data_IF_114357206184
#
_entry.id   IF_114357206184
#
_cell.length_a   1.000
_cell.length_b   1.000
_cell.length_c   1.000
_cell.angle_alpha   90.00
_cell.angle_beta   90.00
_cell.angle_gamma   90.00
#
_symmetry.space_group_name_H-M   'P 1'
#
loop_
_entity.id
_entity.type
_entity.pdbx_description
1 polymer ?
#
# COMPACT_ATOMS: atom_id res chain seq x y z
N UNK A 1 60.09 10.05 22.05
CA UNK A 1 59.08 9.03 21.60
C UNK A 1 57.86 9.03 22.81
N UNK A 2 56.77 9.61 22.40
CA UNK A 2 55.79 9.36 23.07
C UNK A 2 54.49 9.57 22.23
N UNK A 3 53.71 8.02 21.57
CA UNK A 3 53.08 8.39 20.65
C UNK A 3 51.77 8.96 20.67
N UNK A 4 51.20 9.44 20.27
CA UNK A 4 49.65 10.60 20.25
C UNK A 4 48.79 9.16 19.95
N UNK A 5 47.46 9.38 21.00
CA UNK A 5 46.27 8.34 20.52
C UNK A 5 45.61 8.43 19.51
N UNK A 6 44.99 7.69 18.78
CA UNK A 6 44.32 8.07 17.32
C UNK A 6 42.59 8.63 18.35
N UNK A 7 42.60 9.86 17.40
CA UNK A 7 41.02 10.86 17.35
C UNK A 7 39.82 9.66 17.01
N UNK A 8 38.82 9.87 18.05
CA UNK A 8 37.76 8.88 18.31
C UNK A 8 36.31 9.55 17.51
N UNK A 9 36.20 8.86 16.73
CA UNK A 9 35.23 8.77 15.77
C UNK A 9 33.39 8.70 16.35
N UNK A 10 32.79 9.97 16.69
CA UNK A 10 31.39 9.10 17.18
C UNK A 10 30.79 9.33 16.11
N UNK A 11 29.56 8.56 15.60
CA UNK A 11 28.94 7.79 14.68
C UNK A 11 27.48 7.60 15.24
N UNK A 12 26.40 9.02 14.80
CA UNK A 12 25.13 8.70 15.55
C UNK A 12 23.98 8.13 14.42
N UNK A 13 23.81 6.83 14.45
CA UNK A 13 22.99 5.93 13.40
C UNK A 13 21.63 6.32 14.26
N UNK A 14 20.07 6.54 14.07
CA UNK A 14 18.87 6.42 14.30
C UNK A 14 19.09 5.03 13.73
N UNK A 15 18.69 4.01 14.91
CA UNK A 15 17.92 2.77 14.94
C UNK A 15 16.43 2.39 15.55
N UNK A 16 15.42 2.32 14.62
CA UNK A 16 14.24 1.91 15.20
C UNK A 16 14.04 0.77 16.37
N UNK A 17 14.11 0.81 17.63
CA UNK A 17 13.57 -0.76 18.20
C UNK A 17 12.21 -0.95 18.26
N UNK A 18 11.58 -1.99 17.32
CA UNK A 18 10.13 -2.76 18.18
C UNK A 18 9.82 -3.00 19.42
N UNK A 19 9.12 -2.03 20.35
CA UNK A 19 8.50 -2.19 21.59
C UNK A 19 7.22 -3.50 21.56
N UNK A 20 7.82 -4.11 21.88
CA UNK A 20 6.40 -5.73 21.80
C UNK A 20 5.19 -5.10 22.83
N UNK A 21 3.65 -5.12 22.58
CA UNK A 21 2.21 -5.30 23.01
C UNK A 21 2.13 -6.51 23.30
N UNK A 22 1.93 -7.50 24.56
CA UNK A 22 1.68 -8.39 24.98
C UNK A 22 0.21 -8.62 24.89
N UNK A 23 -0.65 -8.59 24.10
CA UNK A 23 -2.37 -9.01 24.60
C UNK A 23 -2.28 -10.44 24.68
N UNK A 24 -2.85 -10.61 25.50
CA UNK A 24 -3.74 -12.18 26.36
C UNK A 24 -4.79 -11.58 25.87
N UNK A 25 -5.33 -12.54 24.45
CA UNK A 25 -7.23 -12.37 24.76
C UNK A 25 -7.01 -14.01 23.49
N UNK A 26 -7.71 -15.03 23.78
CA UNK A 26 -8.09 -16.09 23.19
C UNK A 26 -9.19 -15.94 22.08
N UNK A 27 -9.24 -16.60 20.78
CA UNK A 27 -10.04 -16.28 19.89
C UNK A 27 -11.26 -16.96 20.15
N UNK A 28 -11.94 -15.69 20.10
CA UNK A 28 -13.62 -16.41 20.12
C UNK A 28 -14.86 -16.48 18.57
N UNK A 29 -14.54 -17.38 18.32
CA UNK A 29 -14.87 -18.10 16.82
C UNK A 29 -16.23 -17.77 16.59
N UNK A 30 -16.47 -16.36 16.28
CA UNK A 30 -17.60 -15.57 15.81
C UNK A 30 -17.96 -16.23 14.24
N UNK A 31 -18.73 -17.38 14.14
CA UNK A 31 -19.77 -17.69 12.63
C UNK A 31 -20.82 -16.78 11.98
N UNK A 32 -20.50 -16.07 11.77
CA UNK A 32 -21.39 -15.10 10.98
C UNK A 32 -21.86 -15.74 9.50
N UNK A 33 -22.74 -16.22 9.65
CA UNK A 33 -23.61 -16.92 8.20
C UNK A 33 -23.93 -15.23 7.37
N UNK A 34 -23.40 -14.69 6.54
CA UNK A 34 -23.26 -13.96 5.83
C UNK A 34 -24.80 -13.95 4.90
N UNK A 35 -25.74 -13.35 4.98
CA UNK A 35 -26.35 -13.25 4.02
C UNK A 35 -25.90 -12.66 2.17
N UNK A 36 -26.40 -13.31 1.45
CA UNK A 36 -26.55 -13.51 0.55
C UNK A 36 -26.92 -12.29 -0.73
N UNK A 37 -25.00 -11.22 -0.50
CA UNK A 37 -25.41 -9.72 -0.87
C UNK A 37 -26.14 -9.70 -2.40
N UNK A 38 -27.60 -8.73 -2.41
CA UNK A 38 -27.98 -8.68 -3.49
C UNK A 38 -27.70 -7.19 -3.67
N UNK A 39 -27.16 -6.99 -5.02
CA UNK A 39 -26.39 -5.85 -5.81
C UNK A 39 -27.64 -5.20 -6.64
N UNK A 40 -27.71 -3.91 -6.83
CA UNK A 40 -27.94 -3.21 -8.00
C UNK A 40 -26.90 -2.57 -9.00
N UNK A 41 -27.20 -3.06 -10.25
CA UNK A 41 -26.38 -2.42 -11.57
C UNK A 41 -26.96 -1.93 -12.33
N UNK A 42 -26.79 -0.88 -12.70
CA UNK A 42 -27.72 -0.11 -14.15
C UNK A 42 -26.83 -0.72 -14.95
N UNK A 43 -27.76 -1.26 -16.48
CA UNK A 43 -27.28 -2.12 -17.33
C UNK A 43 -26.91 -1.23 -18.86
N UNK A 44 -26.06 -0.79 -19.32
CA UNK A 44 -25.68 -0.58 -20.15
C UNK A 44 -26.67 -0.64 -21.45
N UNK A 45 -27.26 -0.45 -22.65
CA UNK A 45 -27.70 -0.76 -23.56
C UNK A 45 -27.18 -0.18 -24.80
N UNK A 46 -26.35 -1.12 -25.86
CA UNK A 46 -25.91 -0.26 -27.15
C UNK A 46 -25.47 -1.46 -28.05
N UNK A 47 -25.01 -1.43 -29.17
CA UNK A 47 -24.42 -2.02 -30.08
C UNK A 47 -22.76 -2.07 -29.89
N UNK A 48 -21.99 -3.54 -30.14
CA UNK A 48 -20.80 -3.42 -29.58
C UNK A 48 -19.57 -2.38 -29.76
N UNK A 49 -19.48 -1.53 -29.73
CA UNK A 49 -18.65 -0.16 -29.64
C UNK A 49 -17.92 -0.30 -28.26
N UNK A 50 -16.52 -0.60 -28.42
CA UNK A 50 -15.22 -0.04 -27.62
C UNK A 50 -15.65 0.96 -26.37
N UNK A 51 -15.23 0.65 -25.39
CA UNK A 51 -15.60 2.16 -24.42
C UNK A 51 -14.30 3.25 -24.26
N UNK A 52 -14.98 4.61 -24.79
CA UNK A 52 -13.92 5.35 -24.89
C UNK A 52 -13.89 6.24 -23.04
N UNK A 53 -12.61 6.45 -22.61
CA UNK A 53 -12.84 6.53 -21.25
C UNK A 53 -13.11 8.42 -21.15
N UNK A 54 -14.01 7.85 -20.05
CA UNK A 54 -14.10 9.35 -18.71
C UNK A 54 -15.93 9.71 -18.66
N UNK A 55 -16.49 8.69 -19.36
CA UNK A 55 -18.21 8.37 -19.34
C UNK A 55 -19.02 8.40 -18.13
N UNK A 56 -19.12 9.21 -17.71
CA UNK A 56 -20.26 8.75 -16.54
C UNK A 56 -21.18 7.54 -16.44
N UNK A 57 -21.18 6.99 -15.10
CA UNK A 57 -22.69 6.00 -15.49
C UNK A 57 -23.75 6.40 -16.53
N UNK A 58 -23.63 6.01 -17.41
CA UNK A 58 -25.32 6.02 -18.62
C UNK A 58 -26.18 5.18 -17.76
N UNK A 59 -27.09 6.06 -17.23
CA UNK A 59 -28.41 5.64 -17.57
C UNK A 59 -29.04 5.19 -18.26
N UNK A 60 -29.76 3.70 -18.75
CA UNK A 60 -30.40 3.87 -20.19
C UNK A 60 -31.77 3.05 -19.89
N UNK A 61 -32.45 3.00 -20.49
CA UNK A 61 -33.72 2.85 -20.72
C UNK A 61 -34.55 1.52 -21.03
N UNK A 62 -32.92 0.40 -20.56
CA UNK A 62 -33.79 -1.05 -20.07
C UNK A 62 -33.60 -1.20 -18.20
N UNK A 63 -33.20 -0.42 -17.60
CA UNK A 63 -33.75 -0.16 -16.43
C UNK A 63 -32.55 -0.79 -15.87
N UNK A 64 -32.04 -0.97 -14.35
CA UNK A 64 -31.43 -1.39 -13.60
C UNK A 64 -31.90 -3.45 -13.14
N UNK A 65 -30.75 -3.70 -13.55
CA UNK A 65 -30.79 -5.27 -13.61
C UNK A 65 -29.97 -5.20 -12.00
N UNK A 66 -30.86 -6.40 -11.28
CA UNK A 66 -30.51 -6.99 -10.39
C UNK A 66 -29.77 -8.18 -9.95
N UNK A 67 -28.68 -8.29 -9.56
CA UNK A 67 -27.60 -9.34 -9.37
C UNK A 67 -27.15 -9.63 -8.25
N UNK A 68 -27.81 -10.95 -7.78
CA UNK A 68 -27.23 -11.31 -6.44
C UNK A 68 -26.13 -12.69 -6.33
N UNK A 69 -25.60 -12.65 -5.52
CA UNK A 69 -24.35 -14.22 -5.12
C UNK A 69 -23.06 -13.70 -5.95
N UNK A 70 -22.49 -13.08 -6.40
CA UNK A 70 -21.10 -12.66 -6.94
C UNK A 70 -20.51 -11.89 -6.21
N UNK A 71 -19.12 -11.91 -5.57
CA UNK A 71 -19.19 -10.45 -4.24
C UNK A 71 -18.80 -9.46 -4.53
N UNK A 72 -18.66 -9.26 -6.17
CA UNK A 72 -19.11 -7.60 -6.93
C UNK A 72 -19.55 -7.95 -8.19
N UNK A 73 -20.08 -7.06 -8.98
CA UNK A 73 -20.49 -6.98 -10.28
C UNK A 73 -20.09 -5.25 -10.44
N UNK A 74 -19.25 -5.62 -11.69
CA UNK A 74 -18.57 -4.08 -12.42
C UNK A 74 -19.56 -3.52 -13.40
N UNK A 75 -19.89 -4.13 -14.25
CA UNK A 75 -20.49 -3.84 -15.20
C UNK A 75 -21.34 -4.49 -15.71
N UNK A 76 -22.83 -4.04 -16.25
CA UNK A 76 -23.77 -5.39 -16.97
C UNK A 76 -23.91 -4.49 -18.32
N UNK A 77 -24.26 -5.29 -19.12
CA UNK A 77 -25.02 -5.01 -20.45
C UNK A 77 -25.88 -6.15 -21.25
N UNK A 78 -26.80 -5.26 -21.61
CA UNK A 78 -27.74 -6.30 -22.38
C UNK A 78 -28.00 -6.14 -24.38
N UNK A 79 -27.94 -6.68 -24.85
CA UNK A 79 -27.83 -6.87 -26.22
C UNK A 79 -28.99 -7.98 -26.51
N UNK A 80 -29.73 -8.13 -27.16
CA UNK A 80 -31.15 -8.47 -27.37
C UNK A 80 -31.79 -9.01 -25.84
N UNK A 81 -31.54 -10.36 -26.24
CA UNK A 81 -31.48 -11.02 -24.80
C UNK A 81 -30.93 -11.78 -24.21
N UNK A 82 -29.52 -11.41 -24.02
CA UNK A 82 -28.31 -11.33 -23.67
C UNK A 82 -28.03 -10.56 -22.39
N UNK A 83 -27.90 -10.68 -21.33
CA UNK A 83 -26.78 -9.97 -20.03
C UNK A 83 -25.85 -10.45 -20.04
N UNK A 84 -24.84 -9.41 -20.43
CA UNK A 84 -23.37 -9.20 -20.25
C UNK A 84 -22.84 -9.14 -18.68
N UNK A 85 -22.46 -9.82 -17.90
CA UNK A 85 -22.19 -9.27 -16.75
C UNK A 85 -20.36 -9.18 -16.72
N UNK A 86 -19.83 -8.37 -15.93
CA UNK A 86 -18.82 -8.79 -15.51
C UNK A 86 -17.99 -8.56 -14.01
N UNK A 87 -17.20 -8.97 -13.61
CA UNK A 87 -17.19 -8.78 -12.05
C UNK A 87 -16.34 -10.05 -11.30
N UNK A 88 -16.08 -10.04 -10.29
CA UNK A 88 -15.57 -10.54 -9.31
C UNK A 88 -16.04 -11.70 -8.54
N UNK A 89 -15.69 -13.07 -8.17
CA UNK A 89 -16.21 -13.98 -7.09
C UNK A 89 -15.22 -14.08 -6.05
N UNK A 90 -15.15 -14.25 -4.49
CA UNK A 90 -14.43 -14.46 -3.77
C UNK A 90 -13.98 -16.16 -3.62
N UNK A 91 -15.34 -16.64 -3.70
CA UNK A 91 -15.11 -18.33 -3.77
C UNK A 91 -16.60 -18.66 -4.72
N UNK A 92 -17.00 -20.20 -4.70
CA UNK A 92 -17.68 -20.81 -5.95
C UNK A 92 -18.97 -19.79 -5.58
N UNK A 93 -19.48 -18.99 -5.92
CA UNK A 93 -20.70 -18.09 -6.07
C UNK A 93 -22.02 -18.86 -6.70
N UNK A 94 -23.30 -18.56 -5.84
CA UNK A 94 -24.20 -18.53 -6.76
C UNK A 94 -24.70 -17.40 -7.52
N UNK A 95 -25.49 -17.43 -8.66
CA UNK A 95 -25.83 -16.25 -9.41
C UNK A 95 -27.25 -16.13 -9.41
N UNK A 96 -27.95 -15.03 -9.28
CA UNK A 96 -29.25 -14.89 -9.89
C UNK A 96 -29.51 -13.09 -10.38
N UNK A 97 -30.08 -13.52 -11.52
CA UNK A 97 -30.31 -12.35 -12.48
C UNK A 97 -31.87 -11.83 -12.72
N UNK A 98 -32.13 -10.70 -12.29
CA UNK A 98 -33.61 -10.26 -12.38
C UNK A 98 -33.42 -8.50 -13.37
N UNK A 99 -34.02 -8.28 -14.44
CA UNK A 99 -34.28 -7.61 -15.37
C UNK A 99 -35.60 -7.04 -15.75
N UNK A 100 -35.92 -6.24 -16.05
CA UNK A 100 -37.01 -5.43 -16.75
C UNK A 100 -37.79 -6.04 -18.10
N UNK A 101 -36.36 -6.14 -18.61
CA UNK A 101 -36.07 -6.74 -20.07
C UNK A 101 -36.24 -7.81 -20.15
N UNK A 102 -37.05 -9.14 -21.23
CA UNK A 102 -36.40 -9.93 -21.20
C UNK A 102 -35.47 -10.97 -21.57
N UNK A 103 -34.84 -11.56 -20.61
CA UNK A 103 -33.84 -11.86 -21.00
C UNK A 103 -33.78 -13.36 -20.54
N UNK A 104 -33.13 -14.16 -22.06
CA UNK A 104 -32.82 -15.53 -21.93
C UNK A 104 -31.65 -16.24 -21.73
N UNK A 105 -30.16 -15.39 -21.67
CA UNK A 105 -28.76 -15.60 -21.58
C UNK A 105 -28.22 -14.78 -20.61
N UNK A 106 -27.52 -15.43 -19.62
CA UNK A 106 -26.50 -14.62 -19.38
C UNK A 106 -24.90 -15.35 -19.49
N UNK A 107 -24.06 -13.91 -19.77
CA UNK A 107 -22.89 -14.18 -19.63
C UNK A 107 -22.29 -13.13 -18.42
N UNK A 108 -21.08 -14.12 -17.92
CA UNK A 108 -20.12 -13.97 -16.58
C UNK A 108 -18.79 -13.63 -16.90
N UNK A 109 -18.01 -12.48 -17.07
CA UNK A 109 -16.89 -12.48 -17.44
C UNK A 109 -16.45 -13.28 -18.91
N UNK A 110 -17.20 -12.52 -19.78
CA UNK A 110 -17.14 -13.19 -21.50
C UNK A 110 -17.64 -14.88 -21.52
N UNK A 111 -18.47 -15.42 -20.53
CA UNK A 111 -18.66 -17.25 -20.61
C UNK A 111 -19.88 -17.15 -20.18
N UNK A 112 -20.47 -17.89 -21.00
CA UNK A 112 -21.87 -17.97 -21.28
C UNK A 112 -22.24 -19.20 -19.56
N UNK A 113 -23.01 -18.79 -19.19
CA UNK A 113 -24.02 -19.26 -18.12
C UNK A 113 -24.71 -20.14 -18.22
N UNK A 114 -24.82 -21.44 -17.86
CA UNK A 114 -26.19 -22.00 -17.94
C UNK A 114 -27.28 -21.48 -16.66
N UNK A 115 -28.42 -21.39 -17.07
CA UNK A 115 -29.51 -20.75 -16.45
C UNK A 115 -30.63 -21.30 -16.47
N UNK A 116 -31.67 -21.07 -15.40
CA UNK A 116 -33.17 -21.64 -15.21
C UNK A 116 -33.98 -20.71 -14.75
N UNK A 117 -35.35 -20.17 -15.27
CA UNK A 117 -36.26 -19.50 -14.58
C UNK A 117 -36.27 -19.86 -13.16
N UNK A 118 -36.26 -18.52 -12.64
CA UNK A 118 -36.99 -18.78 -11.21
C UNK A 118 -38.38 -18.38 -11.25
N UNK A 119 -39.14 -18.66 -9.88
CA UNK A 119 -40.41 -18.04 -9.84
C UNK A 119 -40.68 -17.07 -9.77
N UNK A 120 -39.63 -16.08 -9.61
CA UNK A 120 -39.92 -14.36 -9.29
C UNK A 120 -39.81 -13.97 -10.29
N UNK A 121 -39.13 -14.72 -11.52
CA UNK A 121 -39.20 -14.26 -12.89
C UNK A 121 -37.27 -13.77 -13.39
N UNK A 122 -36.83 -14.37 -12.52
CA UNK A 122 -35.70 -14.39 -12.54
C UNK A 122 -35.28 -15.50 -13.61
N UNK A 123 -33.60 -15.15 -13.79
CA UNK A 123 -32.15 -16.03 -14.42
C UNK A 123 -31.78 -16.86 -12.94
N UNK A 124 -31.52 -18.00 -12.57
CA UNK A 124 -30.13 -18.29 -11.79
C UNK A 124 -29.87 -19.52 -12.59
N UNK A 125 -28.36 -19.37 -12.24
CA UNK A 125 -27.40 -20.31 -12.89
C UNK A 125 -27.55 -21.56 -11.89
N UNK A 126 -27.47 -22.85 -12.95
CA UNK A 126 -27.50 -24.36 -12.57
C UNK A 126 -26.09 -24.63 -11.61
N UNK A 127 -25.12 -24.13 -12.09
CA UNK A 127 -24.17 -24.41 -11.50
C UNK A 127 -23.32 -23.20 -10.67
N UNK A 128 -22.55 -23.05 -9.94
CA UNK A 128 -22.02 -21.84 -9.04
C UNK A 128 -20.77 -21.27 -9.96
N UNK A 129 -20.87 -20.12 -10.29
CA UNK A 129 -19.54 -19.60 -10.73
C UNK A 129 -18.07 -19.76 -9.79
N UNK A 130 -16.85 -20.16 -10.88
CA UNK A 130 -16.18 -20.22 -10.65
C UNK A 130 -15.70 -19.30 -9.36
N UNK A 131 -14.83 -19.72 -7.74
CA UNK A 131 -13.79 -18.82 -7.34
C UNK A 131 -12.88 -18.30 -8.36
N UNK A 132 -12.00 -18.01 -7.65
CA UNK A 132 -10.47 -17.07 -8.21
C UNK A 132 -10.03 -18.46 -7.57
N UNK A 133 -9.01 -18.89 -9.21
CA UNK A 133 -7.98 -19.61 -8.64
C UNK A 133 -6.79 -19.77 -7.97
N UNK A 134 -6.53 -21.30 -7.35
CA UNK A 134 -5.47 -20.76 -6.20
C UNK A 134 -3.89 -20.26 -6.71
N UNK A 135 -3.61 -19.37 -5.97
CA UNK A 135 -2.22 -18.73 -6.30
C UNK A 135 -1.14 -19.05 -5.63
N UNK A 136 -0.18 -19.85 -5.52
CA UNK A 136 0.82 -19.76 -5.18
C UNK A 136 1.80 -19.13 -5.14
N UNK A 137 2.63 -18.56 -4.46
CA UNK A 137 3.67 -17.66 -4.19
C UNK A 137 4.87 -18.33 -3.77
N UNK A 138 6.23 -17.89 -4.57
CA UNK A 138 7.37 -18.48 -3.73
C UNK A 138 7.58 -18.65 -2.46
N UNK A 139 8.63 -19.50 -2.26
CA UNK A 139 9.18 -18.86 -0.71
C UNK A 139 10.12 -17.90 -0.74
N UNK A 140 9.87 -16.86 -0.23
CA UNK A 140 10.90 -15.60 0.02
C UNK A 140 12.35 -16.08 0.33
N UNK A 141 13.72 -16.81 -0.57
CA UNK A 141 13.93 -17.80 0.25
C UNK A 141 15.64 -16.91 -1.00
N UNK A 142 17.06 -17.51 -0.22
CA UNK A 142 17.88 -16.55 -1.06
C UNK A 142 18.51 -15.32 -0.65
N UNK A 143 17.71 -14.17 0.53
CA UNK A 143 18.28 -13.63 0.50
C UNK A 143 19.92 -13.19 1.04
N UNK A 144 20.65 -12.09 0.32
CA UNK A 144 21.57 -11.76 0.58
C UNK A 144 21.77 -10.43 1.87
N UNK A 145 22.92 -9.58 2.35
CA UNK A 145 23.26 -8.81 2.68
C UNK A 145 24.42 -7.87 2.71
N UNK A 146 24.29 -7.10 3.20
CA UNK A 146 25.35 -6.44 3.38
C UNK A 146 25.61 -5.43 4.25
N UNK A 147 26.62 -5.33 5.24
CA UNK A 147 26.49 -4.08 6.25
C UNK A 147 26.03 -2.63 5.50
N UNK A 148 25.36 -2.10 6.31
CA UNK A 148 24.83 -0.70 5.79
C UNK A 148 25.38 0.70 6.30
N UNK A 149 26.51 0.23 7.10
CA UNK A 149 27.19 1.25 8.07
C UNK A 149 28.76 1.38 7.90
N UNK A 150 29.25 1.14 7.09
CA UNK A 150 30.67 1.56 6.55
C UNK A 150 31.46 2.69 7.28
N UNK A 151 30.40 3.85 7.41
CA UNK A 151 31.01 4.89 8.23
C UNK A 151 31.62 4.75 9.64
N UNK A 152 30.89 3.77 10.05
CA UNK A 152 31.38 3.64 11.89
C UNK A 152 33.07 3.06 12.03
N UNK A 153 33.47 2.57 10.50
CA UNK A 153 34.95 2.51 10.41
C UNK A 153 35.99 3.53 10.48
N UNK A 154 37.02 3.01 11.73
CA UNK A 154 37.98 4.00 11.85
C UNK A 154 38.45 4.73 10.96
N UNK A 155 38.91 3.98 9.68
CA UNK A 155 39.50 4.07 8.41
C UNK A 155 38.66 4.66 7.60
N UNK A 156 37.38 4.55 7.68
CA UNK A 156 36.86 5.43 6.77
C UNK A 156 36.72 7.11 6.21
N UNK A 157 36.72 6.66 4.60
CA UNK A 157 36.97 7.93 4.07
C UNK A 157 36.12 9.22 3.72
N UNK A 158 36.14 9.89 4.89
CA UNK A 158 34.55 10.88 4.30
C UNK A 158 35.03 12.20 3.66
N UNK A 159 36.02 12.07 2.75
CA UNK A 159 36.75 13.03 1.98
C UNK A 159 36.08 14.01 1.17
N UNK A 160 34.97 12.78 0.92
CA UNK A 160 34.03 12.81 -0.44
C UNK A 160 32.51 14.10 -0.03
N UNK A 161 32.09 13.83 2.03
CA UNK A 161 31.30 14.69 2.45
C UNK A 161 31.17 15.85 2.28
N UNK A 162 29.71 16.33 2.25
CA UNK A 162 29.88 17.80 2.28
C UNK A 162 30.09 18.21 3.85
N UNK A 163 31.05 18.79 3.75
CA UNK A 163 31.55 19.95 4.96
C UNK A 163 30.31 21.02 5.20
N UNK A 164 29.86 20.77 6.75
CA UNK A 164 29.15 21.42 7.39
C UNK A 164 30.02 23.14 7.60
N UNK A 165 29.49 24.00 6.65
CA UNK A 165 30.22 25.55 6.57
C UNK A 165 29.19 26.80 6.71
N UNK A 166 27.95 26.26 6.72
CA UNK A 166 27.13 27.21 6.81
C UNK A 166 26.81 27.87 8.63
N UNK A 167 26.98 29.24 8.49
CA UNK A 167 26.50 29.97 9.54
C UNK A 167 25.04 30.60 9.96
N UNK A 168 24.18 30.73 8.90
CA UNK A 168 22.71 31.21 9.16
C UNK A 168 22.18 30.07 8.22
N UNK A 169 20.71 30.11 8.79
CA UNK A 169 19.89 28.93 8.16
C UNK A 169 18.67 29.93 7.21
N UNK A 170 17.88 29.12 6.31
CA UNK A 170 16.52 29.77 5.68
C UNK A 170 15.78 29.15 6.66
N UNK A 171 15.90 28.40 7.43
CA UNK A 171 14.81 27.89 8.53
C UNK A 171 13.89 28.30 9.58
N UNK A 172 12.92 28.81 9.41
CA UNK A 172 11.79 29.32 10.70
C UNK A 172 12.40 29.15 12.25
N UNK A 173 12.94 27.35 12.02
CA UNK A 173 13.49 26.69 13.55
C UNK A 173 14.64 27.64 13.58
N UNK A 174 14.80 27.90 15.29
CA UNK A 174 16.02 28.93 15.37
C UNK A 174 17.56 27.60 15.89
N UNK A 175 18.27 28.77 14.74
CA UNK A 175 19.62 27.77 15.44
C UNK A 175 20.37 27.78 16.65
N UNK A 176 20.61 26.82 17.29
CA UNK A 176 21.17 26.99 18.71
C UNK A 176 22.29 27.52 18.77
N UNK A 177 21.96 28.72 19.89
CA UNK A 177 23.52 29.33 20.47
C UNK A 177 24.34 28.23 20.74
N UNK A 178 25.64 29.08 20.45
CA UNK A 178 26.70 28.74 20.67
C UNK A 178 26.99 27.46 19.90
N UNK A 179 26.63 26.92 18.71
CA UNK A 179 27.05 26.24 17.76
C UNK A 179 27.79 26.82 16.77
N UNK A 180 29.26 26.10 16.33
CA UNK A 180 29.90 26.99 15.23
C UNK A 180 29.44 26.72 13.70
N UNK A 181 28.31 25.83 13.67
CA UNK A 181 28.03 25.91 11.80
C UNK A 181 26.92 25.58 12.22
N UNK A 182 25.39 25.15 11.19
CA UNK A 182 24.30 24.88 11.18
C UNK A 182 23.89 23.46 11.03
N UNK A 183 23.60 22.47 11.16
CA UNK A 183 23.73 21.28 11.49
C UNK A 183 22.02 20.96 10.58
N UNK A 184 21.35 22.04 9.66
CA UNK A 184 20.11 21.01 9.48
C UNK A 184 20.48 20.63 8.10
N UNK A 185 20.13 19.94 7.88
CA UNK A 185 20.39 18.60 6.81
C UNK A 185 19.54 19.44 5.02
N UNK A 186 17.80 20.46 5.01
CA UNK A 186 17.76 20.79 4.51
C UNK A 186 18.50 21.92 3.78
N UNK A 187 19.44 22.97 4.56
CA UNK A 187 20.19 24.26 4.41
C UNK A 187 21.15 23.76 3.33
N UNK A 188 21.97 22.16 3.52
CA UNK A 188 22.55 21.64 2.47
C UNK A 188 21.60 20.57 1.13
N UNK A 189 21.07 20.89 0.93
CA UNK A 189 19.86 20.28 -0.09
C UNK A 189 19.35 18.83 0.49
N UNK A 190 19.60 18.28 1.50
CA UNK A 190 19.39 16.74 1.95
C UNK A 190 17.96 16.98 2.93
N UNK A 191 16.90 16.45 2.10
CA UNK A 191 15.38 16.43 2.67
C UNK A 191 14.92 15.60 2.64
N UNK A 192 15.23 14.02 2.50
CA UNK A 192 14.72 12.92 2.49
C UNK A 192 16.03 11.64 2.89
N UNK A 193 15.15 10.80 3.41
CA UNK A 193 15.76 9.53 3.95
C UNK A 193 16.79 9.93 5.19
N UNK A 194 17.92 8.75 5.45
CA UNK A 194 18.44 9.25 6.81
C UNK A 194 19.24 10.16 6.33
N UNK A 195 20.19 10.52 7.63
CA UNK A 195 21.04 11.82 7.52
C UNK A 195 21.94 11.39 8.39
N UNK A 196 23.25 11.26 7.87
CA UNK A 196 24.58 11.03 9.01
C UNK A 196 24.97 12.08 8.79
N UNK A 197 25.74 12.52 9.86
CA UNK A 197 26.27 13.06 10.28
C UNK A 197 28.23 12.43 11.16
N UNK A 198 29.33 13.05 10.41
CA UNK A 198 30.01 12.70 11.24
C UNK A 198 31.05 13.91 11.43
N UNK A 199 31.72 13.63 12.84
CA UNK A 199 32.77 15.19 13.15
C UNK A 199 34.19 13.96 13.82
N UNK A 200 34.83 15.28 13.43
CA UNK A 200 36.09 14.77 14.20
C UNK A 200 36.50 16.00 15.40
N UNK A 201 36.53 15.31 16.46
CA UNK A 201 36.65 16.36 17.72
C UNK A 201 38.39 16.36 18.04
N UNK A 202 39.07 17.45 18.25
CA UNK A 202 40.07 17.22 18.71
C UNK A 202 40.78 17.21 20.49
N UNK A 203 41.27 16.98 20.81
CA UNK A 203 41.92 17.13 22.37
C UNK A 203 40.55 16.77 23.27
N UNK A 204 40.08 15.72 22.92
CA UNK A 204 39.05 15.07 23.65
C UNK A 204 39.39 13.57 24.58
N UNK A 205 41.07 13.86 25.29
CA UNK A 205 41.74 13.06 26.35
C UNK A 205 40.97 12.87 27.27
N UNK A 206 40.54 14.04 28.01
CA UNK A 206 39.83 14.07 29.30
C UNK A 206 38.37 14.12 29.36
N UNK A 207 37.44 14.01 27.99
CA UNK A 207 36.33 14.11 27.64
C UNK A 207 35.52 12.83 27.96
N UNK A 208 34.73 12.90 29.06
CA UNK A 208 34.01 12.16 29.24
C UNK A 208 32.12 12.19 29.01
N UNK A 209 31.79 13.29 28.21
CA UNK A 209 30.47 13.29 28.09
C UNK A 209 30.13 14.03 26.88
N UNK A 210 29.48 13.45 26.01
CA UNK A 210 29.08 14.07 24.74
C UNK A 210 28.06 13.94 25.16
N UNK A 211 26.87 15.06 24.84
CA UNK A 211 25.43 15.64 25.14
C UNK A 211 24.96 16.01 23.42
N UNK A 212 24.09 15.18 23.05
CA UNK A 212 23.78 15.43 21.29
C UNK A 212 22.07 15.95 21.79
N UNK A 213 21.39 17.11 20.92
CA UNK A 213 20.12 16.77 21.22
C UNK A 213 19.85 17.15 19.14
N UNK A 214 18.94 16.45 19.03
CA UNK A 214 18.68 15.58 17.29
C UNK A 214 17.17 16.08 17.26
N UNK A 215 16.85 16.38 16.40
CA UNK A 215 15.25 16.51 16.24
C UNK A 215 15.00 15.69 14.71
N UNK A 216 14.48 14.93 15.03
CA UNK A 216 13.87 14.20 13.14
C UNK A 216 12.87 14.35 13.89
N UNK A 217 11.69 14.50 12.60
CA UNK A 217 9.84 14.65 12.59
C UNK A 217 9.41 14.03 13.60
N UNK A 218 8.67 14.30 14.11
CA UNK A 218 7.62 13.36 14.87
C UNK A 218 5.96 14.01 14.37
N UNK A 219 5.93 14.27 13.04
CA UNK A 219 4.54 14.02 12.59
C UNK A 219 3.37 12.91 13.44
N UNK A 220 3.14 12.99 14.26
CA UNK A 220 1.90 12.50 14.64
C UNK A 220 0.91 13.53 14.57
#
# INVERSE_FOLDING_TARGET
>A
MTSCPPAGTAVAGAGRVPSSVRATGGPVRAERSAATPVRTVEAAVGPGEEPVPGDRPRGTHAGAVLVSGPALVRDARITGTTVHLTGDTTAASALTVWSPSRIRTVRWNGRRVPVSATALGGLTARSRLAGPPAVSLPEPTGWRHAPESPETDPDFDDRDWRVRDLTTSHSAIEVPAGQPAVLFADDYGVRYGDVWYRATVTDAGDADTLSLTYQADTLG
#
